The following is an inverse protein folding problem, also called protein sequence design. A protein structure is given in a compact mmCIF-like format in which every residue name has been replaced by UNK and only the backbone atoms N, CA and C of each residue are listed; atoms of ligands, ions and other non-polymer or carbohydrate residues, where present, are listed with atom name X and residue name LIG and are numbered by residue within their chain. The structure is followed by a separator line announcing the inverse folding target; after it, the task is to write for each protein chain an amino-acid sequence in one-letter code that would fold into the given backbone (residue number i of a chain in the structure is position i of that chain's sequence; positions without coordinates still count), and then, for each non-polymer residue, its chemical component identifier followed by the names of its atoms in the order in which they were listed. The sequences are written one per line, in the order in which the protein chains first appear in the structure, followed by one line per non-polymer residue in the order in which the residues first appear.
data_IF_043138247474
#
_entry.id   IF_043138247474
#
_cell.length_a   1.000
_cell.length_b   1.000
_cell.length_c   1.000
_cell.angle_alpha   90.00
_cell.angle_beta   90.00
_cell.angle_gamma   90.00
#
_symmetry.space_group_name_H-M   'P 1'
#
loop_
_entity.id
_entity.type
_entity.pdbx_description
1 polymer ?
#
# COMPACT_ATOMS: atom_id res chain seq x y z
N UNK A 1 -1.18 14.66 18.73
CA UNK A 1 -0.90 14.81 17.20
C UNK A 1 -0.92 13.33 16.72
N UNK A 2 0.05 12.63 17.24
CA UNK A 2 0.49 10.89 16.26
C UNK A 2 -0.68 10.51 15.92
N UNK A 3 -2.06 10.38 17.03
CA UNK A 3 -3.46 9.69 16.91
C UNK A 3 -4.15 10.09 15.68
N UNK A 4 -3.97 11.67 15.50
CA UNK A 4 -4.90 11.82 14.41
C UNK A 4 -3.81 11.61 12.67
N UNK A 5 -3.00 11.43 12.90
CA UNK A 5 -1.97 11.08 11.65
C UNK A 5 -2.04 9.52 11.50
N UNK A 6 -2.06 9.03 12.77
CA UNK A 6 -2.19 7.50 12.59
C UNK A 6 -3.92 6.96 12.23
N UNK A 7 -4.72 7.56 12.70
CA UNK A 7 -6.53 7.76 12.25
C UNK A 7 -6.52 7.85 10.38
N UNK A 8 -5.84 8.60 10.09
CA UNK A 8 -5.89 9.21 8.70
C UNK A 8 -5.43 8.13 8.16
N UNK A 9 -3.64 7.96 7.93
CA UNK A 9 -3.49 6.57 7.29
C UNK A 9 -4.40 5.47 7.48
N UNK A 10 -4.89 4.74 8.76
CA UNK A 10 -5.50 4.19 8.87
C UNK A 10 -6.61 3.77 7.88
N UNK A 11 -7.46 5.36 7.80
CA UNK A 11 -8.28 5.40 7.02
C UNK A 11 -7.65 4.84 5.50
N UNK A 12 -7.19 6.01 4.91
CA UNK A 12 -6.56 5.86 3.79
C UNK A 12 -6.40 4.76 3.30
N UNK A 13 -5.77 3.94 3.79
CA UNK A 13 -5.56 2.45 3.47
C UNK A 13 -6.72 1.52 2.36
N UNK A 14 -8.40 2.04 3.13
CA UNK A 14 -9.14 1.60 2.66
C UNK A 14 -9.48 2.11 0.93
N UNK A 15 -9.02 3.53 1.01
CA UNK A 15 -9.04 4.18 -0.31
C UNK A 15 -8.40 3.90 -1.24
N UNK A 16 -6.83 3.42 -0.77
CA UNK A 16 -5.97 2.97 -1.59
C UNK A 16 -6.39 1.69 -2.19
N UNK A 17 -7.42 0.93 -1.01
CA UNK A 17 -7.62 -0.40 -1.73
C UNK A 17 -8.98 -0.36 -2.98
N UNK A 18 -9.84 0.37 -2.13
CA UNK A 18 -10.80 0.90 -3.61
C UNK A 18 -10.81 1.89 -4.41
N UNK A 19 -9.06 2.14 -4.87
CA UNK A 19 -8.76 3.29 -5.75
C UNK A 19 -8.67 2.15 -6.46
N UNK A 20 -7.32 0.78 -6.17
CA UNK A 20 -6.87 -0.35 -7.17
C UNK A 20 -7.82 -0.99 -7.34
N UNK A 21 -8.87 -1.83 -6.68
CA UNK A 21 -10.07 -2.09 -7.41
C UNK A 21 -10.72 -2.02 -8.59
N UNK A 22 -10.78 -0.63 -8.10
CA UNK A 22 -11.68 0.38 -9.15
C UNK A 22 -10.49 0.56 -10.70
N UNK A 23 -9.43 0.77 -10.06
CA UNK A 23 -8.75 0.39 -11.56
C UNK A 23 -8.41 -0.62 -12.49
N UNK A 24 -8.29 -1.75 -11.18
CA UNK A 24 -8.10 -3.03 -11.92
C UNK A 24 -10.06 -3.50 -12.61
N UNK A 25 -11.12 -3.35 -12.13
CA UNK A 25 -12.42 -3.76 -12.73
C UNK A 25 -12.51 -2.84 -13.98
N UNK A 26 -11.92 -1.50 -13.78
CA UNK A 26 -11.88 -0.85 -15.39
C UNK A 26 -11.03 -1.32 -16.14
N UNK A 27 -9.82 -1.91 -16.39
CA UNK A 27 -9.17 -2.33 -17.18
C UNK A 27 -9.23 -3.83 -17.51
N UNK A 28 -9.88 -4.52 -16.54
CA UNK A 28 -10.41 -6.04 -16.69
C UNK A 28 -11.16 -5.97 -18.01
N UNK A 29 -12.41 -5.26 -17.93
CA UNK A 29 -13.64 -4.85 -18.49
C UNK A 29 -13.17 -4.26 -20.35
N UNK A 30 -11.49 -3.37 -20.63
CA UNK A 30 -11.18 -2.93 -21.54
C UNK A 30 -10.28 -4.09 -22.10
N UNK A 31 -9.72 -5.04 -21.79
CA UNK A 31 -8.96 -6.00 -22.36
C UNK A 31 -7.80 -5.60 -22.62
N UNK A 32 -7.72 -5.93 -24.12
CA UNK A 32 -6.51 -6.28 -24.43
C UNK A 32 -6.51 -4.45 -25.20
N UNK A 33 -6.86 -3.68 -24.99
CA UNK A 33 -7.19 -2.27 -25.53
C UNK A 33 -6.02 -1.45 -25.05
N UNK A 34 -5.55 -0.46 -26.02
CA UNK A 34 -4.85 0.47 -25.62
C UNK A 34 -4.95 1.63 -24.80
N UNK A 35 -4.30 2.35 -23.90
CA UNK A 35 -4.60 2.40 -22.18
C UNK A 35 -4.69 3.94 -23.26
N UNK A 36 -5.72 4.72 -23.25
CA UNK A 36 -5.58 5.75 -24.11
C UNK A 36 -6.54 7.17 -23.30
N UNK A 37 -6.23 8.17 -23.37
CA UNK A 37 -6.68 9.43 -22.80
C UNK A 37 -7.58 9.59 -21.45
N UNK A 38 -8.21 9.25 -21.76
CA UNK A 38 -9.13 9.36 -20.51
C UNK A 38 -9.42 8.23 -19.37
N UNK A 39 -8.81 7.28 -19.78
CA UNK A 39 -9.06 5.80 -19.31
C UNK A 39 -7.71 5.49 -18.40
N UNK A 40 -6.65 6.44 -18.77
CA UNK A 40 -5.44 6.92 -18.21
C UNK A 40 -5.80 7.09 -16.57
N UNK A 41 -6.89 7.84 -16.33
CA UNK A 41 -7.13 8.71 -14.72
C UNK A 41 -7.51 7.46 -13.75
N UNK A 42 -7.98 6.27 -13.53
CA UNK A 42 -8.16 5.38 -12.99
C UNK A 42 -6.98 4.76 -12.41
N UNK A 43 -5.82 4.14 -12.88
CA UNK A 43 -4.33 4.09 -12.75
C UNK A 43 -3.36 5.34 -12.52
N UNK A 44 -3.93 6.70 -12.53
CA UNK A 44 -3.27 8.08 -12.24
C UNK A 44 -3.95 8.15 -10.85
N UNK A 45 -5.13 7.74 -10.73
CA UNK A 45 -6.17 7.98 -9.22
C UNK A 45 -5.10 7.13 -8.38
N UNK A 46 -5.11 5.89 -8.48
CA UNK A 46 -4.33 4.92 -7.77
C UNK A 46 -3.14 4.96 -7.43
N UNK A 47 -2.47 5.22 -8.22
CA UNK A 47 -0.96 6.09 -8.02
C UNK A 47 -0.77 7.21 -6.87
N UNK A 48 -1.65 8.04 -6.64
CA UNK A 48 -1.35 9.40 -6.34
C UNK A 48 -1.92 9.09 -5.01
N UNK A 49 -2.78 8.22 -4.47
CA UNK A 49 -3.39 7.67 -3.44
C UNK A 49 -2.73 7.07 -2.46
N UNK A 50 -2.01 5.63 -3.36
CA UNK A 50 -1.07 5.04 -2.80
C UNK A 50 0.05 6.14 -2.61
N UNK A 51 0.68 6.90 -3.14
CA UNK A 51 2.02 7.80 -2.77
C UNK A 51 1.25 8.63 -1.11
N UNK A 52 0.38 9.07 -1.25
CA UNK A 52 -0.44 10.33 -0.26
C UNK A 52 -0.07 9.11 1.17
N UNK A 53 -0.75 7.78 0.90
CA UNK A 53 -0.61 6.76 2.13
C UNK A 53 0.83 6.66 1.91
N UNK A 54 1.71 6.65 1.43
CA UNK A 54 3.31 5.89 1.58
C UNK A 54 3.64 7.28 2.65
N UNK A 55 3.62 8.58 2.14
CA UNK A 55 3.96 9.84 2.70
C UNK A 55 3.32 9.78 4.18
N UNK A 56 2.39 9.86 4.42
CA UNK A 56 1.97 9.47 5.58
C UNK A 56 2.24 8.39 6.47
N UNK A 57 3.04 7.35 5.99
CA UNK A 57 3.44 6.44 6.64
C UNK A 57 4.71 6.52 7.20
N UNK A 58 5.38 7.38 6.14
CA UNK A 58 7.21 7.29 6.56
C UNK A 58 6.74 8.51 7.43
N UNK A 59 5.88 9.73 7.36
CA UNK A 59 5.55 10.31 9.16
C UNK A 59 5.66 9.33 10.07
N UNK A 60 4.98 8.57 10.06
CA UNK A 60 4.08 7.72 10.88
C UNK A 60 5.37 6.70 11.56
N UNK A 61 6.37 6.50 10.72
CA UNK A 61 7.39 5.68 10.24
C UNK A 61 8.68 6.10 11.38
N UNK A 62 8.58 7.85 11.03
CA UNK A 62 9.87 8.30 11.78
C UNK A 62 9.44 9.12 13.31
N UNK A 63 7.85 9.17 13.18
CA UNK A 63 7.54 9.95 14.15
C UNK A 63 7.09 8.41 15.16
N UNK A 64 6.51 7.92 14.74
CA UNK A 64 5.16 6.77 15.87
C UNK A 64 6.46 5.48 16.65
N UNK A 65 5.64 5.30 17.79
CA UNK A 65 5.85 3.82 18.18
C UNK A 65 6.08 2.89 17.63
N UNK A 66 5.67 2.19 16.33
CA UNK A 66 5.46 1.39 15.59
C UNK A 66 6.26 1.20 14.71
N UNK A 67 7.16 2.55 14.09
CA UNK A 67 8.18 2.52 12.93
C UNK A 67 9.69 1.93 13.72
N UNK A 68 10.36 3.25 13.31
CA UNK A 68 11.72 3.50 13.41
C UNK A 68 12.20 2.72 15.24
N UNK A 69 11.45 3.41 16.05
CA UNK A 69 11.00 2.68 17.53
C UNK A 69 10.98 1.23 17.47
N UNK A 70 10.12 1.05 17.02
CA UNK A 70 10.05 -0.79 16.74
C UNK A 70 10.92 -1.27 16.22
N UNK A 71 11.86 -1.03 14.81
CA UNK A 71 13.05 -1.33 13.95
C UNK A 71 14.07 -1.22 15.15
N UNK A 72 14.46 -0.05 16.12
CA UNK A 72 15.22 -0.27 16.74
C UNK A 72 15.52 -1.18 18.27
N UNK A 73 14.03 -1.13 18.83
CA UNK A 73 14.16 -2.29 19.91
C UNK A 73 13.77 -3.95 19.34
N UNK A 74 13.79 -4.03 17.81
CA UNK A 74 13.82 -5.41 17.48
C UNK A 74 15.47 -5.75 17.20
N UNK A 75 15.93 -4.51 16.77
CA UNK A 75 17.82 -4.72 17.08
C UNK A 75 18.35 -5.06 18.14
N UNK A 76 17.72 -4.23 19.59
CA UNK A 76 17.98 -4.13 20.90
C UNK A 76 17.72 -5.59 21.21
N UNK A 77 16.66 -6.18 20.91
CA UNK A 77 16.30 -7.26 21.70
C UNK A 77 16.66 -8.75 20.99
N UNK A 78 16.55 -8.09 19.61
CA UNK A 78 17.13 -9.64 18.87
C UNK A 78 15.98 -10.52 18.41
N UNK A 79 14.77 -9.68 18.72
CA UNK A 79 13.00 -10.48 18.25
C UNK A 79 13.20 -11.05 16.54
N UNK A 80 12.27 -11.60 16.81
CA UNK A 80 12.12 -12.81 14.75
C UNK A 80 11.47 -11.17 14.31
N UNK A 81 12.09 -11.70 13.41
CA UNK A 81 11.16 -10.69 11.63
C UNK A 81 9.78 -11.12 11.56
N UNK A 82 9.04 -12.04 12.52
CA UNK A 82 7.67 -12.60 12.05
C UNK A 82 7.52 -12.01 13.37
N UNK A 83 8.00 -11.26 14.11
CA UNK A 83 7.27 -10.63 15.49
C UNK A 83 6.53 -9.93 15.42
N UNK A 84 5.69 -8.93 16.62
CA UNK A 84 5.29 -7.04 15.85
C UNK A 84 6.42 -6.39 15.78
N UNK A 85 7.29 -6.41 16.35
CA UNK A 85 8.13 -5.35 16.03
C UNK A 85 9.01 -5.50 14.56
N UNK A 86 9.35 -6.85 14.32
CA UNK A 86 10.07 -7.43 12.79
C UNK A 86 8.51 -6.77 11.53
N UNK A 87 7.82 -7.21 12.02
CA UNK A 87 6.41 -6.72 11.26
C UNK A 87 6.71 -5.66 10.88
N UNK A 88 6.28 -4.50 11.82
CA UNK A 88 5.69 -3.20 11.65
C UNK A 88 7.24 -2.43 11.04
N UNK A 89 8.30 -2.70 12.01
CA UNK A 89 9.50 -1.96 12.06
C UNK A 89 10.22 -2.38 10.31
N UNK A 90 9.98 -3.27 9.99
CA UNK A 90 10.50 -3.68 8.69
C UNK A 90 9.48 -4.24 7.29
N UNK A 91 8.82 -5.64 7.82
CA UNK A 91 8.23 -6.31 6.57
C UNK A 91 7.12 -5.20 5.84
N UNK A 92 6.34 -4.45 6.77
CA UNK A 92 5.10 -3.47 6.12
C UNK A 92 5.78 -2.40 6.13
N UNK A 93 6.78 -2.08 6.05
CA UNK A 93 7.51 -1.12 5.09
C UNK A 93 8.13 -1.49 3.93
N UNK A 94 8.96 -2.53 4.09
CA UNK A 94 9.53 -3.09 2.60
C UNK A 94 8.31 -3.46 1.75
N UNK A 95 7.50 -4.32 2.21
CA UNK A 95 5.86 -4.56 0.92
C UNK A 95 5.23 -3.66 0.50
N UNK A 96 5.00 -2.57 1.28
CA UNK A 96 4.44 -0.94 1.11
C UNK A 96 5.19 -0.36 0.04
N UNK A 97 6.60 -0.27 -0.29
CA UNK A 97 7.50 0.33 -0.83
C UNK A 97 7.26 -0.86 -2.30
N UNK A 98 7.30 -1.96 -2.06
CA UNK A 98 7.41 -3.08 -3.33
C UNK A 98 5.95 -2.54 -3.81
N UNK A 99 4.80 -2.66 -3.26
CA UNK A 99 3.78 -2.38 -3.92
C UNK A 99 3.33 -1.27 -4.75
N UNK A 100 4.34 -0.17 -4.19
CA UNK A 100 3.83 1.09 -4.39
C UNK A 100 4.97 1.38 -5.89
N UNK A 101 6.24 0.43 -6.04
CA UNK A 101 6.81 0.67 -7.10
C UNK A 101 6.62 -0.05 -8.26
N UNK A 102 5.72 -0.85 -7.77
CA UNK A 102 4.88 -1.61 -8.91
C UNK A 102 3.07 -0.80 -9.37
N UNK A 103 2.69 -0.05 -8.49
CA UNK A 103 2.01 1.10 -9.04
C UNK A 103 2.15 1.97 -9.92
N UNK A 104 3.26 2.52 -9.65
CA UNK A 104 3.85 3.64 -10.26
C UNK A 104 4.23 2.88 -11.76
N UNK A 105 4.89 1.36 -11.91
CA UNK A 105 5.43 1.04 -13.46
C UNK A 105 4.05 0.59 -14.15
N UNK A 106 3.14 0.55 -12.99
CA UNK A 106 1.98 -0.08 -14.07
C UNK A 106 1.17 1.16 -14.45
N UNK A 107 1.10 2.62 -13.76
CA UNK A 107 1.10 3.86 -14.39
C UNK A 107 1.93 3.98 -15.67
N UNK A 108 3.02 4.08 -15.29
CA UNK A 108 3.99 4.22 -16.64
C UNK A 108 4.20 3.91 -17.43
N UNK A 109 3.34 2.21 -17.51
CA UNK A 109 3.03 1.60 -18.53
C UNK A 109 2.01 1.92 -19.55
N UNK A 110 0.97 2.30 -18.57
CA UNK A 110 -0.47 3.05 -18.84
C UNK A 110 -0.15 4.50 -19.51
N UNK A 111 0.92 5.35 -19.16
CA UNK A 111 1.28 6.23 -20.29
C UNK A 111 1.91 5.95 -21.31
N UNK A 112 2.31 4.77 -21.63
CA UNK A 112 2.87 4.38 -22.94
C UNK A 112 2.03 3.77 -23.82
N UNK A 113 0.31 3.98 -23.82
CA UNK A 113 -0.52 3.43 -24.51
C UNK A 113 0.00 1.70 -24.57
N UNK A 114 0.50 1.17 -23.55
CA UNK A 114 0.95 -0.20 -23.27
C UNK A 114 -1.15 -0.80 -23.09
N UNK A 115 -1.54 -2.68 -23.43
CA UNK A 115 -2.49 -2.60 -23.26
C UNK A 115 -3.24 -2.78 -21.82
N UNK A 116 -4.61 -2.48 -21.20
CA UNK A 116 -4.94 -2.41 -20.28
C UNK A 116 -4.56 -4.11 -19.57
N UNK A 117 -4.44 -5.27 -19.94
CA UNK A 117 -4.06 -6.15 -19.51
C UNK A 117 -2.86 -6.30 -18.32
N UNK A 118 -2.20 -5.57 -19.49
CA UNK A 118 -0.64 -5.68 -18.85
C UNK A 118 -0.72 -4.77 -17.70
N UNK A 119 -1.11 -3.58 -17.77
CA UNK A 119 -1.48 -2.76 -16.29
C UNK A 119 -2.16 -2.59 -15.47
N UNK A 120 -2.87 -3.77 -15.73
CA UNK A 120 -4.33 -4.90 -14.42
C UNK A 120 -3.29 -5.96 -13.85
N UNK A 121 -2.12 -6.19 -14.82
CA UNK A 121 -1.54 -7.41 -14.01
C UNK A 121 -0.47 -6.98 -13.23
N UNK A 122 -0.09 -5.95 -13.32
CA UNK A 122 1.08 -5.08 -12.23
C UNK A 122 0.00 -5.00 -11.48
N UNK A 123 -1.12 -3.99 -11.02
CA UNK A 123 -1.91 -3.91 -10.52
C UNK A 123 -2.96 -4.96 -9.35
N UNK A 124 -2.56 -5.73 -9.97
CA UNK A 124 -3.18 -7.18 -9.55
C UNK A 124 -1.85 -7.77 -8.42
N UNK A 125 -0.80 -7.77 -8.77
CA UNK A 125 0.25 -7.76 -7.84
C UNK A 125 0.69 -7.15 -7.01
N UNK A 126 0.42 -5.73 -7.21
CA UNK A 126 0.16 -5.06 -6.09
C UNK A 126 -0.82 -4.39 -5.18
N UNK A 127 -1.16 -5.67 -5.72
CA UNK A 127 -2.85 -5.54 -4.99
C UNK A 127 -2.67 -6.59 -3.51
N UNK A 128 -2.34 -7.73 -4.27
CA UNK A 128 -2.01 -8.49 -3.23
C UNK A 128 -0.73 -8.40 -2.17
N UNK A 129 0.10 -7.70 -2.66
CA UNK A 129 0.98 -7.58 -1.66
C UNK A 129 0.56 -6.26 -0.60
N UNK A 130 -0.29 -5.21 -0.79
CA UNK A 130 -0.64 -4.60 -0.33
C UNK A 130 -2.15 -5.10 0.70
N UNK A 131 -2.37 -6.31 0.45
CA UNK A 131 -3.05 -7.01 1.05
C UNK A 131 -2.39 -7.79 1.95
N UNK A 132 -1.44 -8.60 2.01
CA UNK A 132 -0.63 -9.08 3.03
C UNK A 132 0.22 -8.16 4.16
N UNK A 133 0.27 -6.96 3.72
CA UNK A 133 0.77 -6.09 4.00
C UNK A 133 0.02 -4.75 5.29
N UNK A 134 -1.38 -5.07 5.21
CA UNK A 134 -2.34 -4.95 6.29
C UNK A 134 -2.15 -5.66 7.00
N UNK A 135 -1.65 -4.92 8.44
CA UNK A 135 -1.92 -5.62 10.12
C UNK A 135 -3.29 -6.39 10.13
N UNK A 136 -3.64 -7.60 9.59
CA UNK A 136 -5.06 -7.91 9.41
C UNK A 136 -5.12 -8.08 11.07
N UNK A 137 -5.98 -8.69 11.78
CA UNK A 137 -6.34 -8.66 13.37
C UNK A 137 -5.98 -10.42 13.39
N UNK A 138 -5.98 -11.49 12.52
CA UNK A 138 -5.84 -13.03 12.40
C UNK A 138 -4.22 -12.77 12.64
N UNK A 139 -3.68 -12.19 12.50
CA UNK A 139 -2.23 -12.05 12.54
C UNK A 139 -1.38 -12.20 14.33
N UNK A 140 -2.45 -11.89 15.05
CA UNK A 140 -2.01 -11.65 16.23
C UNK A 140 -1.87 -10.55 17.13
N UNK A 141 -1.00 -9.54 16.01
CA UNK A 141 -0.27 -8.32 16.64
C UNK A 141 -1.19 -7.33 15.52
N UNK A 142 -2.25 -7.64 15.19
CA UNK A 142 -3.36 -6.66 13.90
C UNK A 142 -4.07 -5.94 15.04
N UNK A 143 -3.83 -4.63 14.60
CA UNK A 143 -4.71 -3.40 15.29
C UNK A 143 -5.95 -3.92 14.18
N UNK A 144 -7.56 -3.77 15.25
CA UNK A 144 -8.60 -3.97 14.31
C UNK A 144 -8.60 -2.95 13.50
N UNK A 145 -10.21 -2.75 12.61
CA UNK A 145 -9.92 -2.37 11.66
C UNK A 145 -9.75 -0.96 12.15
N UNK A 146 -9.44 -0.49 13.44
CA UNK A 146 -9.44 1.26 13.69
C UNK A 146 -8.43 0.72 14.89
N UNK A 147 -7.22 1.09 14.77
CA UNK A 147 -6.42 1.31 15.64
C UNK A 147 -6.51 2.58 16.98
N UNK A 148 -6.51 2.32 17.99
CA UNK A 148 -6.35 3.28 19.15
C UNK A 148 -8.43 3.87 19.10
N UNK A 149 -9.56 3.01 19.03
CA UNK A 149 -10.22 2.79 19.39
C UNK A 149 -10.76 1.84 20.35
#
# INVERSE_FOLDING_TARGET
METGLLHLHSSLRYIVLAALLYAIIKGWKAGEQAVEGKERRPYLIAMIVAHIQLLLGLGLYFTGENGLTALNSLFDTGASLFSSLGFFGIIHFVLMVTAITLITKAHSLAKKNATHRSVVRLMLFALLIVLVAIPWPFYGYGSGFFPGM
#
